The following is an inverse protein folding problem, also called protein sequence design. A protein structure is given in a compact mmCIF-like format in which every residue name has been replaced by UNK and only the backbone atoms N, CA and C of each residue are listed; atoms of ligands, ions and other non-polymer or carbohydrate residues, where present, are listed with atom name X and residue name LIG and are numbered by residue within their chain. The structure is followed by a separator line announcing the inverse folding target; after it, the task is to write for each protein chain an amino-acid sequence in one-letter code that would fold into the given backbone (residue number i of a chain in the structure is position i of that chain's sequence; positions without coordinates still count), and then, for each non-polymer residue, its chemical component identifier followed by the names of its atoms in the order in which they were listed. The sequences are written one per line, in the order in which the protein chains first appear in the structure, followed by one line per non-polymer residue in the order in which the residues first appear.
data_IF_381892591061
#
_entry.id   IF_381892591061
#
_cell.length_a   1.000
_cell.length_b   1.000
_cell.length_c   1.000
_cell.angle_alpha   90.00
_cell.angle_beta   90.00
_cell.angle_gamma   90.00
#
_symmetry.space_group_name_H-M   'P 1'
#
loop_
_entity.id
_entity.type
_entity.pdbx_description
1 polymer ?
#
# COMPACT_ATOMS: atom_id res chain seq x y z
N UNK A 1 -25.91 64.12 -7.42
CA UNK A 1 -26.24 63.97 -6.25
C UNK A 1 -27.19 64.57 -5.41
N UNK A 2 -28.52 64.58 -5.12
CA UNK A 2 -29.08 63.01 -4.77
C UNK A 2 -30.41 63.28 -5.54
N UNK A 3 -31.88 62.57 -5.70
CA UNK A 3 -31.80 60.97 -4.93
C UNK A 3 -33.37 60.53 -5.82
N UNK A 4 -33.73 59.39 -6.76
CA UNK A 4 -33.45 57.98 -5.89
C UNK A 4 -35.07 57.73 -5.26
N UNK A 5 -36.09 56.69 -5.87
CA UNK A 5 -37.10 55.98 -5.38
C UNK A 5 -38.35 56.24 -6.19
N UNK A 6 -38.46 54.89 -6.98
CA UNK A 6 -39.81 54.38 -7.34
C UNK A 6 -40.14 53.07 -7.27
N UNK A 7 -41.32 52.92 -7.06
CA UNK A 7 -42.10 51.54 -6.81
C UNK A 7 -42.72 50.81 -5.22
N UNK A 8 -44.17 51.04 -5.30
CA UNK A 8 -44.50 49.30 -4.82
C UNK A 8 -46.20 49.21 -5.57
N UNK A 9 -46.31 47.76 -5.61
CA UNK A 9 -47.69 47.36 -6.07
C UNK A 9 -48.00 46.81 -7.00
N UNK A 10 -48.01 45.41 -7.07
CA UNK A 10 -49.21 44.57 -7.03
C UNK A 10 -50.29 44.59 -8.59
N UNK A 11 -50.89 43.95 -9.09
CA UNK A 11 -51.02 42.40 -8.68
C UNK A 11 -50.39 40.88 -9.10
N UNK A 12 -51.11 39.53 -8.72
CA UNK A 12 -50.82 38.43 -9.63
C UNK A 12 -51.93 37.84 -9.55
N UNK A 13 -52.02 37.23 -10.50
CA UNK A 13 -53.11 35.74 -10.83
C UNK A 13 -52.68 34.86 -11.75
N UNK A 14 -53.01 33.35 -11.07
CA UNK A 14 -52.06 32.28 -12.25
C UNK A 14 -52.60 31.95 -12.94
N UNK A 15 -52.24 31.56 -14.25
CA UNK A 15 -52.53 30.09 -15.18
C UNK A 15 -51.74 29.24 -15.48
N UNK A 16 -52.00 28.25 -14.85
CA UNK A 16 -51.15 26.41 -15.28
C UNK A 16 -50.90 26.34 -16.12
N UNK A 17 -49.16 26.16 -16.88
CA UNK A 17 -48.90 25.48 -18.25
C UNK A 17 -47.94 23.96 -17.63
N UNK A 18 -49.40 22.96 -17.51
CA UNK A 18 -48.34 21.76 -17.00
C UNK A 18 -46.85 21.68 -17.79
N UNK A 19 -45.84 21.32 -17.11
CA UNK A 19 -44.83 20.56 -18.25
C UNK A 19 -45.01 19.05 -17.56
N UNK A 20 -45.15 18.29 -18.97
CA UNK A 20 -44.50 17.27 -19.28
C UNK A 20 -43.85 16.62 -18.94
N UNK A 21 -43.65 15.97 -17.47
CA UNK A 21 -42.55 15.38 -17.01
C UNK A 21 -42.20 13.73 -16.86
N UNK A 22 -41.84 13.51 -18.28
CA UNK A 22 -41.52 12.61 -18.98
C UNK A 22 -39.72 12.66 -18.79
N UNK A 23 -39.13 13.30 -17.89
CA UNK A 23 -37.81 13.32 -17.97
C UNK A 23 -37.03 11.97 -17.56
N UNK A 24 -36.39 10.74 -18.22
CA UNK A 24 -35.80 9.78 -18.03
C UNK A 24 -35.10 9.69 -16.43
N UNK A 25 -35.47 9.05 -15.69
CA UNK A 25 -34.59 8.91 -14.46
C UNK A 25 -33.21 8.01 -14.56
N UNK A 26 -31.94 9.33 -15.10
CA UNK A 26 -30.32 8.69 -15.04
C UNK A 26 -30.03 9.60 -13.85
N UNK A 27 -29.85 9.53 -12.96
CA UNK A 27 -29.41 10.13 -11.75
C UNK A 27 -29.14 9.38 -11.43
N UNK A 28 -28.55 7.99 -10.97
CA UNK A 28 -28.14 7.03 -10.21
C UNK A 28 -26.85 6.95 -9.44
N UNK A 29 -26.71 8.07 -8.52
CA UNK A 29 -26.19 7.95 -7.23
C UNK A 29 -24.43 6.95 -7.43
N UNK A 30 -23.62 7.81 -8.01
CA UNK A 30 -22.08 7.51 -8.26
C UNK A 30 -22.08 7.43 -7.22
N UNK A 31 -22.35 7.99 -6.08
CA UNK A 31 -21.55 7.83 -4.82
C UNK A 31 -21.97 6.63 -3.60
N UNK A 32 -23.13 6.78 -3.53
CA UNK A 32 -23.55 5.34 -2.26
C UNK A 32 -23.46 4.41 -2.43
N UNK A 33 -22.96 3.35 -3.68
CA UNK A 33 -22.72 2.18 -3.79
C UNK A 33 -21.63 1.68 -3.14
N UNK A 34 -20.38 2.86 -3.10
CA UNK A 34 -19.01 2.61 -2.38
C UNK A 34 -19.53 2.59 -0.81
N UNK A 35 -19.89 3.56 -0.42
CA UNK A 35 -20.79 3.97 0.73
C UNK A 35 -20.99 3.09 1.64
N UNK A 36 -21.97 2.46 0.49
CA UNK A 36 -23.40 1.44 1.67
C UNK A 36 -22.01 0.03 1.47
N UNK A 37 -20.90 -0.39 0.78
CA UNK A 37 -19.82 -1.55 0.92
C UNK A 37 -19.32 -1.16 1.96
N UNK A 38 -18.56 -0.17 2.10
CA UNK A 38 -18.31 -0.01 3.33
C UNK A 38 -19.07 0.08 5.14
N UNK A 39 -19.97 0.64 4.81
CA UNK A 39 -20.66 0.45 5.93
C UNK A 39 -21.14 -1.01 6.22
N UNK A 40 -21.97 -1.79 4.97
CA UNK A 40 -21.96 -3.78 5.26
C UNK A 40 -20.48 -4.23 5.70
N UNK A 41 -19.47 -3.46 4.84
CA UNK A 41 -18.10 -4.24 5.24
C UNK A 41 -17.66 -3.84 6.54
N UNK A 42 -18.16 -2.98 7.53
CA UNK A 42 -18.07 -2.36 9.09
C UNK A 42 -19.06 -3.86 9.92
N UNK A 43 -20.26 -3.48 9.74
CA UNK A 43 -21.28 -4.61 9.95
C UNK A 43 -20.65 -5.99 10.33
N UNK A 44 -20.23 -6.31 8.99
CA UNK A 44 -19.70 -7.80 8.74
C UNK A 44 -18.61 -7.58 9.80
N UNK A 45 -17.65 -6.77 9.31
CA UNK A 45 -16.18 -6.60 9.91
C UNK A 45 -16.03 -6.64 11.94
N UNK A 46 -17.11 -5.67 12.17
CA UNK A 46 -17.59 -5.79 13.91
C UNK A 46 -17.78 -6.89 14.33
N UNK A 47 -18.83 -7.92 13.53
CA UNK A 47 -19.51 -9.36 14.05
C UNK A 47 -18.04 -10.31 13.71
N UNK A 48 -17.28 -10.14 12.62
CA UNK A 48 -15.87 -11.28 12.86
C UNK A 48 -15.27 -10.75 14.39
N UNK A 49 -15.07 -9.24 14.86
CA UNK A 49 -14.33 -9.01 15.21
C UNK A 49 -15.25 -9.29 16.96
N UNK A 50 -15.81 -8.86 16.98
CA UNK A 50 -16.65 -9.90 18.67
C UNK A 50 -16.93 -11.07 18.28
N UNK A 51 -16.78 -11.80 17.05
CA UNK A 51 -16.95 -13.26 17.41
C UNK A 51 -15.68 -13.58 17.98
N UNK A 52 -14.57 -13.25 17.24
CA UNK A 52 -13.01 -13.33 17.71
C UNK A 52 -13.17 -13.29 19.03
N UNK A 53 -13.42 -12.45 19.50
CA UNK A 53 -13.00 -11.41 21.13
C UNK A 53 -13.86 -12.54 21.91
N UNK A 54 -15.18 -12.84 21.44
CA UNK A 54 -15.86 -14.30 22.02
C UNK A 54 -15.35 -15.93 22.22
N UNK A 55 -15.31 -15.99 20.93
CA UNK A 55 -13.94 -17.15 20.96
C UNK A 55 -12.51 -17.17 21.88
N UNK A 56 -12.46 -16.16 22.62
CA UNK A 56 -10.82 -15.92 23.19
C UNK A 56 -11.58 -15.95 24.40
N UNK A 57 -12.52 -15.95 24.83
CA UNK A 57 -13.19 -15.69 25.77
C UNK A 57 -12.70 -17.19 27.10
N UNK A 58 -12.97 -18.46 26.59
CA UNK A 58 -12.53 -19.78 27.38
C UNK A 58 -11.10 -19.59 27.12
N UNK A 59 -10.19 -18.96 26.51
CA UNK A 59 -8.68 -19.22 26.66
C UNK A 59 -8.00 -17.70 27.33
N UNK A 60 -8.70 -17.40 28.21
CA UNK A 60 -8.06 -15.85 28.93
C UNK A 60 -6.37 -16.62 29.63
N UNK A 61 -7.17 -17.61 29.97
CA UNK A 61 -5.86 -18.42 31.15
C UNK A 61 -4.72 -18.64 30.08
N UNK A 62 -5.19 -18.45 28.45
CA UNK A 62 -3.71 -19.14 27.68
C UNK A 62 -3.02 -17.69 27.68
N UNK A 63 -1.82 -17.17 27.30
CA UNK A 63 -0.75 -16.95 26.52
C UNK A 63 -1.60 -15.64 25.80
N UNK A 64 -2.23 -16.59 24.44
CA UNK A 64 -2.49 -16.38 22.85
C UNK A 64 -4.04 -15.40 23.68
N UNK A 65 -4.79 -15.53 24.71
CA UNK A 65 -6.06 -14.86 24.87
C UNK A 65 -5.72 -13.61 26.02
N UNK A 66 -4.86 -13.78 26.99
CA UNK A 66 -4.06 -12.96 27.71
C UNK A 66 -3.66 -11.65 26.82
N UNK A 67 -2.85 -12.04 25.81
CA UNK A 67 -2.68 -11.07 24.78
C UNK A 67 -3.90 -10.16 24.16
N UNK A 68 -4.79 -10.62 23.99
CA UNK A 68 -5.95 -9.57 23.38
C UNK A 68 -6.72 -9.19 24.74
N UNK A 69 -7.25 -10.05 25.54
CA UNK A 69 -7.84 -9.45 26.38
C UNK A 69 -7.64 -8.68 27.67
N UNK A 70 -6.87 -9.19 28.37
CA UNK A 70 -5.84 -7.62 29.38
C UNK A 70 -5.22 -6.73 29.79
N UNK A 71 -4.09 -6.63 27.83
CA UNK A 71 -3.17 -5.91 27.75
C UNK A 71 -3.90 -4.09 27.61
N UNK A 72 -5.23 -4.11 28.41
CA UNK A 72 -5.76 -2.54 27.82
C UNK A 72 -6.51 -2.26 26.32
N UNK A 73 -6.77 -1.37 25.93
CA UNK A 73 -7.68 -0.78 24.79
C UNK A 73 -7.02 -1.18 23.69
N UNK A 74 -6.19 -1.24 23.54
CA UNK A 74 -4.75 -1.17 22.11
C UNK A 74 -4.97 -2.50 21.40
N UNK A 75 -5.06 -3.59 21.73
CA UNK A 75 -5.58 -4.93 20.82
C UNK A 75 -6.98 -5.13 20.71
N UNK A 76 -7.96 -4.57 21.11
CA UNK A 76 -9.23 -4.37 21.01
C UNK A 76 -9.32 -3.83 19.42
N UNK A 77 -8.52 -2.69 19.48
CA UNK A 77 -8.79 -1.49 18.17
C UNK A 77 -8.20 -2.43 17.44
N UNK A 78 -7.14 -3.09 17.46
CA UNK A 78 -6.08 -3.93 15.85
C UNK A 78 -6.75 -5.00 15.49
N UNK A 79 -7.99 -5.89 16.77
CA UNK A 79 -8.50 -6.76 16.22
C UNK A 79 -9.86 -6.27 15.18
N UNK A 80 -10.47 -5.14 15.72
CA UNK A 80 -11.71 -3.98 14.76
C UNK A 80 -10.78 -3.86 13.43
N UNK A 81 -9.88 -3.32 13.53
CA UNK A 81 -9.52 -2.86 12.71
C UNK A 81 -9.26 -3.93 11.52
N UNK A 82 -8.53 -5.10 11.84
CA UNK A 82 -8.08 -6.37 11.20
C UNK A 82 -9.57 -6.83 10.95
N UNK A 83 -10.83 -7.18 11.48
CA UNK A 83 -12.09 -7.45 11.21
C UNK A 83 -12.83 -6.89 10.56
N UNK A 84 -12.78 -5.32 10.06
CA UNK A 84 -13.21 -4.39 9.16
C UNK A 84 -12.72 -4.86 7.76
N UNK A 85 -11.30 -4.82 7.75
CA UNK A 85 -10.65 -4.98 6.77
C UNK A 85 -10.69 -6.71 5.87
N UNK A 86 -10.74 -6.91 6.72
CA UNK A 86 -11.34 -8.91 6.05
C UNK A 86 -12.77 -9.17 6.03
N UNK A 87 -13.85 -8.28 6.54
CA UNK A 87 -14.88 -7.63 6.31
C UNK A 87 -14.79 -7.53 4.87
N UNK A 88 -13.93 -6.56 4.58
CA UNK A 88 -13.96 -6.11 3.11
C UNK A 88 -13.98 -6.59 1.97
N UNK A 89 -12.48 -7.48 2.49
CA UNK A 89 -11.42 -8.48 1.43
C UNK A 89 -12.90 -9.75 1.30
N UNK A 90 -13.50 -10.37 2.10
CA UNK A 90 -15.05 -11.53 1.96
C UNK A 90 -16.04 -10.61 0.71
N UNK A 91 -16.05 -9.60 1.26
CA UNK A 91 -17.44 -8.71 0.31
C UNK A 91 -16.66 -8.76 -1.23
N UNK A 92 -15.34 -8.36 -1.43
CA UNK A 92 -14.91 -8.17 -2.78
C UNK A 92 -14.63 -9.47 -3.27
N UNK A 93 -14.13 -10.55 -2.17
CA UNK A 93 -14.07 -11.83 -3.05
C UNK A 93 -15.28 -12.66 -3.32
N UNK A 94 -16.38 -12.58 -2.98
CA UNK A 94 -17.57 -13.04 -3.20
C UNK A 94 -17.88 -12.11 -4.49
N UNK A 95 -18.12 -11.02 -4.76
CA UNK A 95 -18.08 -10.30 -5.59
C UNK A 95 -16.96 -11.14 -7.00
N UNK A 96 -16.14 -10.88 -6.90
CA UNK A 96 -14.53 -11.34 -7.64
C UNK A 96 -15.05 -12.87 -8.37
N UNK A 97 -15.42 -13.84 -7.26
CA UNK A 97 -15.70 -14.86 -7.72
C UNK A 97 -17.59 -14.86 -8.78
N UNK A 98 -18.72 -13.95 -8.19
CA UNK A 98 -19.48 -13.99 -9.28
C UNK A 98 -19.31 -13.01 -10.53
N UNK A 99 -18.38 -12.50 -10.66
CA UNK A 99 -17.73 -11.54 -11.82
C UNK A 99 -16.70 -12.64 -12.78
N UNK A 100 -16.12 -13.43 -12.31
CA UNK A 100 -14.89 -14.57 -12.66
C UNK A 100 -15.80 -15.81 -13.38
N UNK A 101 -17.23 -15.88 -13.03
CA UNK A 101 -18.44 -16.81 -13.45
C UNK A 101 -18.93 -16.00 -14.60
N UNK A 102 -19.10 -14.86 -14.67
CA UNK A 102 -19.92 -13.87 -15.73
C UNK A 102 -18.77 -14.04 -17.28
N UNK A 103 -17.25 -14.18 -17.00
CA UNK A 103 -16.66 -14.28 -18.18
C UNK A 103 -16.67 -15.42 -18.35
N UNK A 104 -17.69 -16.77 -17.77
CA UNK A 104 -17.67 -18.10 -18.76
C UNK A 104 -18.90 -18.41 -19.24
N UNK A 105 -19.69 -17.01 -19.37
CA UNK A 105 -21.11 -17.27 -20.37
C UNK A 105 -20.77 -15.97 -21.33
N UNK A 106 -21.02 -17.04 -22.47
CA UNK A 106 -20.61 -16.07 -23.91
C UNK A 106 -22.28 -14.78 -24.12
N UNK A 107 -21.00 -13.98 -23.68
CA UNK A 107 -22.11 -12.79 -24.03
C UNK A 107 -22.22 -11.99 -25.31
N UNK A 108 -21.46 -12.61 -26.54
CA UNK A 108 -21.59 -12.30 -27.44
C UNK A 108 -21.54 -13.48 -28.59
N UNK A 109 -22.75 -14.73 -28.67
CA UNK A 109 -22.73 -15.82 -28.98
C UNK A 109 -22.64 -15.42 -30.64
N UNK A 110 -21.83 -16.45 -31.14
CA UNK A 110 -21.83 -16.55 -32.79
C UNK A 110 -22.64 -16.62 -33.75
N UNK A 111 -24.07 -17.13 -32.89
CA UNK A 111 -25.45 -17.86 -33.41
C UNK A 111 -25.96 -16.52 -34.04
N UNK A 112 -25.51 -15.19 -33.38
CA UNK A 112 -26.45 -14.00 -33.78
C UNK A 112 -25.99 -13.98 -35.24
N UNK A 113 -24.91 -13.19 -35.26
CA UNK A 113 -24.32 -12.85 -36.47
C UNK A 113 -22.41 -12.77 -35.90
N UNK A 114 -21.79 -13.26 -37.64
CA UNK A 114 -20.49 -13.20 -36.87
C UNK A 114 -18.98 -11.85 -37.14
N UNK A 115 -20.20 -11.16 -37.77
CA UNK A 115 -19.35 -9.36 -37.80
C UNK A 115 -20.94 -8.98 -37.03
N UNK A 116 -20.31 -7.80 -36.25
CA UNK A 116 -21.40 -6.70 -35.39
C UNK A 116 -21.54 -5.29 -36.67
N UNK A 117 -22.16 -5.07 -37.09
CA UNK A 117 -23.29 -4.14 -38.05
C UNK A 117 -24.07 -3.42 -37.00
N UNK A 118 -24.44 -1.91 -37.61
CA UNK A 118 -24.99 -1.09 -36.85
C UNK A 118 -26.35 -1.44 -37.14
N UNK A 119 -27.00 -1.94 -38.17
CA UNK A 119 -28.05 -2.88 -38.45
C UNK A 119 -28.56 -3.99 -37.50
N UNK A 120 -27.23 -4.87 -36.75
CA UNK A 120 -27.64 -5.99 -36.22
C UNK A 120 -27.17 -6.38 -34.39
N UNK A 121 -26.72 -4.55 -34.07
CA UNK A 121 -26.49 -4.22 -32.69
C UNK A 121 -27.56 -4.53 -31.64
N UNK A 122 -28.75 -4.64 -32.47
CA UNK A 122 -30.20 -4.35 -31.72
C UNK A 122 -30.61 -5.67 -31.18
N UNK A 123 -30.30 -6.85 -31.95
CA UNK A 123 -30.45 -8.20 -31.89
C UNK A 123 -29.46 -8.50 -30.52
N UNK A 124 -28.14 -7.80 -30.34
CA UNK A 124 -27.13 -8.17 -29.62
C UNK A 124 -27.39 -7.77 -28.16
N UNK A 125 -27.94 -6.45 -28.24
CA UNK A 125 -28.58 -5.79 -26.80
C UNK A 125 -29.39 -5.84 -26.49
N UNK A 126 -30.85 -7.08 -27.26
CA UNK A 126 -31.87 -7.65 -26.83
C UNK A 126 -31.31 -8.83 -26.13
N UNK A 127 -30.76 -9.96 -26.54
CA UNK A 127 -29.85 -10.97 -26.30
C UNK A 127 -29.35 -10.46 -24.39
N UNK A 128 -28.38 -9.59 -24.97
CA UNK A 128 -28.38 -8.88 -23.11
C UNK A 128 -29.04 -8.72 -22.27
N UNK A 129 -30.13 -8.11 -22.48
CA UNK A 129 -31.10 -8.19 -22.00
C UNK A 129 -32.05 -9.27 -21.15
N UNK A 130 -32.01 -10.41 -21.62
CA UNK A 130 -32.18 -11.69 -21.81
C UNK A 130 -31.69 -12.28 -21.14
N UNK A 131 -30.29 -11.66 -20.11
CA UNK A 131 -29.42 -12.71 -19.55
C UNK A 131 -29.85 -11.82 -18.29
N UNK A 132 -29.25 -13.07 -16.96
CA UNK A 132 -29.95 -13.26 -15.78
C UNK A 132 -29.46 -11.87 -15.26
N UNK A 133 -30.28 -11.36 -13.94
CA UNK A 133 -30.14 -9.91 -13.18
C UNK A 133 -29.02 -10.06 -12.59
N UNK A 134 -28.23 -11.19 -12.24
CA UNK A 134 -27.00 -11.08 -11.95
C UNK A 134 -25.58 -11.39 -12.62
N UNK A 135 -25.52 -11.39 -14.01
CA UNK A 135 -24.83 -11.09 -14.71
C UNK A 135 -25.06 -9.95 -15.35
N UNK A 136 -25.99 -9.36 -15.61
CA UNK A 136 -26.23 -7.75 -16.05
C UNK A 136 -25.84 -7.05 -15.14
N UNK A 137 -25.66 -7.00 -13.74
CA UNK A 137 -24.27 -5.86 -12.96
C UNK A 137 -23.17 -6.61 -13.01
N UNK A 138 -22.72 -7.46 -14.09
CA UNK A 138 -20.94 -7.51 -14.55
C UNK A 138 -21.08 -6.59 -15.12
N UNK A 139 -19.17 -6.29 -14.33
CA UNK A 139 -18.63 -5.21 -15.12
C UNK A 139 -18.41 -5.72 -16.63
N UNK A 140 -18.22 -6.70 -16.95
CA UNK A 140 -18.09 -7.44 -18.64
C UNK A 140 -19.26 -6.98 -19.20
N UNK A 141 -20.47 -7.18 -19.08
CA UNK A 141 -21.44 -7.03 -19.72
C UNK A 141 -21.99 -5.15 -19.58
N UNK A 142 -21.74 -4.91 -18.31
CA UNK A 142 -21.98 -3.05 -18.71
C UNK A 142 -20.71 -2.59 -19.65
N UNK A 143 -19.81 -2.59 -19.44
CA UNK A 143 -18.69 -2.53 -20.67
C UNK A 143 -18.90 -2.45 -22.14
N UNK A 144 -19.43 -3.84 -22.14
CA UNK A 144 -19.82 -4.49 -23.88
C UNK A 144 -20.89 -3.99 -24.29
N UNK A 145 -21.82 -4.05 -23.54
CA UNK A 145 -23.59 -2.99 -23.53
C UNK A 145 -22.77 -1.80 -23.95
N UNK A 146 -22.54 -0.58 -22.99
CA UNK A 146 -21.90 0.84 -23.26
C UNK A 146 -21.33 0.90 -24.62
N UNK A 147 -19.95 -0.15 -24.83
CA UNK A 147 -19.53 0.05 -26.21
C UNK A 147 -20.39 -0.44 -27.94
N UNK A 148 -21.57 -1.17 -27.24
CA UNK A 148 -22.46 -1.46 -28.51
C UNK A 148 -23.56 -0.43 -28.58
N UNK A 149 -23.53 0.08 -27.61
CA UNK A 149 -24.41 1.34 -27.48
C UNK A 149 -24.00 2.45 -28.10
N UNK A 150 -22.48 2.71 -27.85
CA UNK A 150 -21.74 3.89 -28.44
C UNK A 150 -21.30 3.15 -30.20
N UNK A 151 -21.23 2.10 -30.05
CA UNK A 151 -21.23 2.11 -32.12
C UNK A 151 -22.11 1.95 -32.02
N UNK A 152 -23.50 2.16 -32.12
CA UNK A 152 -24.74 2.27 -32.78
C UNK A 152 -25.15 3.61 -32.72
N UNK A 153 -24.38 4.74 -32.22
CA UNK A 153 -24.70 5.89 -32.05
C UNK A 153 -23.42 6.77 -32.85
N UNK A 154 -22.12 6.42 -33.47
CA UNK A 154 -21.34 6.96 -33.51
C UNK A 154 -21.15 6.08 -35.09
N UNK A 155 -20.94 4.73 -35.49
CA UNK A 155 -21.09 3.52 -36.66
C UNK A 155 -19.46 3.60 -36.65
N UNK A 156 -18.15 3.91 -35.74
CA UNK A 156 -16.97 4.39 -35.62
C UNK A 156 -16.07 3.06 -35.16
N UNK A 157 -15.33 2.55 -35.76
CA UNK A 157 -14.59 1.53 -34.77
C UNK A 157 -13.64 2.28 -33.99
N UNK A 158 -12.62 3.21 -34.23
CA UNK A 158 -11.37 3.81 -33.47
C UNK A 158 -12.15 4.23 -32.46
N UNK A 159 -13.45 4.85 -32.51
CA UNK A 159 -14.01 5.68 -31.16
C UNK A 159 -14.55 4.86 -30.52
N UNK A 160 -15.02 3.42 -30.36
CA UNK A 160 -15.29 2.96 -29.80
C UNK A 160 -14.06 1.95 -29.28
N UNK A 161 -13.11 1.95 -29.86
CA UNK A 161 -11.89 1.09 -29.21
C UNK A 161 -11.38 2.38 -28.15
N UNK A 162 -11.02 3.62 -28.52
CA UNK A 162 -10.79 4.86 -27.58
C UNK A 162 -12.09 4.96 -26.33
N UNK A 163 -13.05 4.82 -26.80
CA UNK A 163 -14.32 4.73 -25.33
C UNK A 163 -14.20 3.62 -24.69
N UNK A 164 -13.93 1.99 -25.29
CA UNK A 164 -13.53 1.28 -24.55
C UNK A 164 -12.34 1.22 -23.68
N UNK A 165 -10.91 2.17 -23.77
CA UNK A 165 -9.76 2.22 -23.51
C UNK A 165 -10.23 3.11 -21.89
N UNK A 166 -10.52 4.21 -22.12
CA UNK A 166 -11.37 5.27 -21.39
C UNK A 166 -12.09 4.38 -20.42
N UNK A 167 -12.66 3.95 -20.99
CA UNK A 167 -13.75 2.91 -19.56
C UNK A 167 -12.71 1.92 -18.85
N UNK A 168 -11.48 1.08 -19.38
CA UNK A 168 -10.74 0.24 -18.51
C UNK A 168 -10.06 1.13 -17.71
N UNK A 169 -9.39 2.55 -17.66
CA UNK A 169 -8.55 3.25 -16.98
C UNK A 169 -9.83 3.84 -15.72
N UNK A 170 -10.84 4.15 -15.78
CA UNK A 170 -12.27 4.61 -14.72
C UNK A 170 -12.03 3.32 -14.14
N UNK A 171 -11.99 2.37 -14.64
CA UNK A 171 -12.46 1.13 -13.89
C UNK A 171 -11.36 0.73 -12.94
N UNK A 172 -10.04 0.62 -13.60
CA UNK A 172 -8.59 0.30 -12.78
C UNK A 172 -8.60 1.35 -11.64
N UNK A 173 -9.11 2.27 -12.00
CA UNK A 173 -9.02 3.80 -10.78
C UNK A 173 -9.95 3.44 -9.48
N UNK A 174 -11.01 2.72 -10.29
CA UNK A 174 -12.69 2.47 -9.01
C UNK A 174 -11.93 1.18 -8.17
N UNK A 175 -10.68 0.13 -8.82
CA UNK A 175 -10.23 -0.91 -8.21
C UNK A 175 -9.34 -0.45 -7.25
N UNK A 176 -8.46 0.83 -7.42
CA UNK A 176 -7.59 1.15 -6.89
C UNK A 176 -7.92 1.85 -5.61
N UNK A 177 -8.96 3.31 -6.15
CA UNK A 177 -9.45 3.73 -4.99
C UNK A 177 -10.16 2.78 -3.41
N UNK A 178 -10.91 1.79 -4.29
CA UNK A 178 -10.95 0.56 -3.46
C UNK A 178 -10.74 0.27 -2.35
N UNK A 179 -9.07 -0.24 -2.59
CA UNK A 179 -8.35 -0.46 -0.98
C UNK A 179 -7.86 0.31 -0.99
N UNK A 180 -8.18 2.21 -0.89
CA UNK A 180 -8.06 3.27 -0.34
C UNK A 180 -8.11 2.67 1.89
N UNK A 181 -9.00 2.25 1.92
CA UNK A 181 -9.15 2.13 3.47
C UNK A 181 -8.63 1.32 4.14
N UNK A 182 -8.30 -0.31 2.98
CA UNK A 182 -7.55 -1.26 3.60
C UNK A 182 -6.29 -0.73 3.47
N UNK A 183 -5.34 0.05 2.67
CA UNK A 183 -4.22 0.56 2.66
C UNK A 183 -3.85 1.40 4.21
N UNK A 184 -5.03 2.22 4.60
CA UNK A 184 -4.94 2.90 5.78
C UNK A 184 -5.09 1.69 6.32
N UNK A 185 -5.65 0.63 7.31
CA UNK A 185 -5.48 -0.12 8.11
C UNK A 185 -4.18 -0.81 8.01
N UNK A 186 -3.72 -0.98 7.55
CA UNK A 186 -2.08 -1.62 6.89
C UNK A 186 -1.07 -0.69 7.43
N UNK A 187 -1.81 0.42 7.79
CA UNK A 187 -0.49 1.90 7.74
C UNK A 187 -0.82 1.61 9.14
N UNK A 188 -2.22 2.00 9.71
CA UNK A 188 -2.65 2.04 11.38
C UNK A 188 -1.99 1.22 12.09
N UNK A 189 -2.10 0.17 11.67
CA UNK A 189 -2.15 -1.22 12.56
C UNK A 189 -0.64 -1.05 13.51
N UNK A 190 0.57 -1.11 12.80
CA UNK A 190 1.56 -1.08 13.13
C UNK A 190 1.74 0.10 14.21
N UNK A 191 1.05 1.47 13.29
CA UNK A 191 1.55 2.59 14.46
C UNK A 191 0.20 2.39 15.61
N UNK A 192 -0.58 1.53 15.99
CA UNK A 192 -1.33 1.80 16.92
C UNK A 192 -0.60 0.42 17.57
N UNK A 193 -0.04 -0.57 17.23
CA UNK A 193 0.86 -1.28 17.75
C UNK A 193 1.85 -0.64 18.86
N UNK A 194 2.62 0.84 18.19
CA UNK A 194 3.87 1.38 18.25
C UNK A 194 3.22 2.41 19.70
N UNK A 195 2.06 2.56 19.38
CA UNK A 195 1.06 3.84 20.61
C UNK A 195 1.01 2.67 21.44
N UNK A 196 1.05 1.22 21.97
CA UNK A 196 0.60 0.37 22.87
C UNK A 196 2.00 0.19 23.41
N UNK A 197 3.21 0.38 22.51
CA UNK A 197 4.63 0.17 23.46
C UNK A 197 4.66 1.28 24.24
N UNK A 198 4.33 2.38 23.22
CA UNK A 198 4.64 3.69 24.27
C UNK A 198 3.86 4.27 25.68
N UNK A 199 2.33 3.36 25.72
CA UNK A 199 2.19 3.47 26.88
C UNK A 199 2.17 2.39 27.56
N UNK A 200 2.56 1.49 27.37
CA UNK A 200 3.17 0.63 28.59
C UNK A 200 4.27 0.92 29.08
N UNK A 201 5.26 1.31 28.38
CA UNK A 201 6.67 1.79 29.00
C UNK A 201 6.39 2.96 29.58
N UNK A 202 5.69 4.21 29.33
CA UNK A 202 5.03 4.82 30.18
C UNK A 202 4.58 4.52 31.32
N UNK A 203 3.81 3.46 31.60
CA UNK A 203 2.96 3.24 32.53
C UNK A 203 3.80 2.23 33.24
N UNK A 204 4.79 1.61 33.01
CA UNK A 204 5.92 1.18 33.75
C UNK A 204 6.97 1.75 34.73
N UNK A 205 7.37 3.04 33.88
CA UNK A 205 8.16 3.62 34.86
C UNK A 205 7.24 4.84 35.34
N UNK A 206 6.25 5.23 35.10
CA UNK A 206 5.57 5.69 36.33
C UNK A 206 5.01 5.01 37.67
N UNK A 207 5.15 3.60 37.58
CA UNK A 207 5.07 2.64 38.37
C UNK A 207 6.31 2.71 39.65
N UNK A 208 7.58 3.04 39.22
CA UNK A 208 8.89 3.27 39.31
C UNK A 208 9.03 3.86 40.13
N UNK A 209 8.64 5.53 39.66
CA UNK A 209 8.62 6.95 40.12
C UNK A 209 8.27 7.14 41.09
N UNK A 210 6.79 6.33 41.56
CA UNK A 210 5.77 6.86 42.51
C UNK A 210 6.55 5.77 43.57
N UNK A 211 7.08 4.98 43.61
CA UNK A 211 7.61 3.82 44.55
C UNK A 211 8.96 4.62 45.09
N UNK A 212 9.95 5.44 44.63
CA UNK A 212 10.57 6.48 45.34
C UNK A 212 10.33 7.50 46.33
N UNK A 213 9.08 7.63 46.56
CA UNK A 213 8.56 8.37 47.41
C UNK A 213 8.25 8.44 49.07
N UNK A 214 8.53 6.49 49.21
CA UNK A 214 8.58 6.49 50.65
C UNK A 214 10.17 5.70 51.34
N UNK A 215 10.15 6.05 52.55
CA UNK A 215 11.38 5.08 53.19
C UNK A 215 10.87 3.70 53.14
N UNK A 216 11.17 2.70 51.90
CA UNK A 216 10.98 1.49 52.20
C UNK A 216 11.91 0.47 51.97
N UNK A 217 11.73 -0.61 52.20
CA UNK A 217 12.57 -2.05 52.22
C UNK A 217 13.36 -2.31 50.76
N UNK A 218 14.48 -3.49 50.93
CA UNK A 218 15.32 -3.56 49.65
C UNK A 218 13.81 -4.61 48.82
N UNK A 219 13.20 -5.32 49.52
CA UNK A 219 11.83 -6.26 49.08
C UNK A 219 11.22 -5.51 47.99
N UNK A 220 10.84 -3.78 48.79
CA UNK A 220 9.49 -3.27 47.76
C UNK A 220 10.59 -2.67 46.69
N UNK A 221 11.66 -2.37 46.48
CA UNK A 221 12.35 -2.57 45.00
C UNK A 221 12.67 -3.22 44.05
N UNK A 222 12.35 -4.40 44.73
CA UNK A 222 12.92 -5.56 43.80
C UNK A 222 11.08 -6.18 43.34
N UNK A 223 10.08 -5.62 44.02
CA UNK A 223 8.46 -6.06 43.77
C UNK A 223 8.69 -4.81 42.28
N UNK A 224 8.73 -3.76 42.86
CA UNK A 224 8.70 -2.91 41.30
C UNK A 224 9.43 -2.92 40.49
N UNK A 225 10.93 -3.41 40.21
CA UNK A 225 11.40 -3.85 39.13
C UNK A 225 10.63 -4.79 38.50
N UNK A 226 10.78 -5.73 39.12
CA UNK A 226 9.58 -6.89 38.83
C UNK A 226 8.47 -6.28 38.28
N UNK A 227 7.55 -5.38 38.52
CA UNK A 227 6.57 -4.91 37.59
C UNK A 227 6.46 -3.85 37.02
N UNK A 228 7.66 -3.24 36.44
CA UNK A 228 8.46 -2.76 35.58
C UNK A 228 8.80 -3.36 34.24
N UNK A 229 9.03 -4.94 34.66
CA UNK A 229 9.39 -5.86 33.61
C UNK A 229 8.57 -6.22 33.41
N UNK A 230 7.60 -6.42 34.05
CA UNK A 230 6.10 -7.37 33.22
C UNK A 230 5.33 -6.29 32.29
N UNK A 231 5.37 -4.91 33.30
CA UNK A 231 5.29 -3.83 32.16
C UNK A 231 5.14 -3.91 30.57
N UNK A 232 6.80 -3.51 30.59
CA UNK A 232 7.84 -3.69 29.27
C UNK A 232 7.23 -4.56 28.74
N UNK A 233 7.43 -6.36 29.24
CA UNK A 233 7.33 -6.95 28.49
C UNK A 233 5.79 -6.94 27.89
N UNK A 234 4.79 -6.62 28.44
CA UNK A 234 3.28 -6.30 28.19
C UNK A 234 3.51 -5.25 26.82
N UNK A 235 4.04 -4.10 27.02
CA UNK A 235 4.21 -3.37 25.52
C UNK A 235 4.62 -4.21 24.55
N UNK A 236 5.77 -5.17 24.65
CA UNK A 236 6.75 -4.96 23.57
C UNK A 236 5.19 -6.20 22.66
N UNK A 237 5.29 -7.58 23.44
CA UNK A 237 4.02 -8.58 22.56
C UNK A 237 3.24 -7.67 22.22
N UNK A 238 2.60 -6.16 22.07
CA UNK A 238 1.58 -5.72 22.01
C UNK A 238 1.85 -5.28 20.49
N UNK A 239 3.35 -4.67 20.17
CA UNK A 239 3.42 -4.27 19.12
C UNK A 239 3.98 -5.54 18.58
N UNK A 240 4.26 -6.96 18.48
CA UNK A 240 4.84 -7.96 17.95
C UNK A 240 3.66 -8.45 17.35
N UNK A 241 2.02 -8.45 17.94
CA UNK A 241 1.01 -8.86 17.25
C UNK A 241 0.65 -8.29 16.45
N UNK A 242 0.86 -6.78 16.64
CA UNK A 242 0.27 -5.94 15.69
C UNK A 242 1.18 -5.79 13.85
N UNK A 243 2.37 -6.40 14.55
CA UNK A 243 3.30 -6.18 13.22
C UNK A 243 2.40 -8.09 12.59
N UNK A 244 2.57 -8.87 13.49
CA UNK A 244 2.16 -10.22 13.38
C UNK A 244 0.54 -10.10 11.98
N UNK A 245 -0.48 -9.29 12.53
CA UNK A 245 -1.87 -8.76 12.22
C UNK A 245 -1.40 -8.04 11.14
N UNK A 246 -0.67 -6.87 10.69
CA UNK A 246 -0.51 -6.38 9.94
C UNK A 246 -0.04 -7.08 8.19
N UNK A 247 0.87 -7.72 8.53
CA UNK A 247 1.61 -9.09 7.35
C UNK A 247 0.55 -9.93 7.24
N UNK A 248 0.15 -10.62 8.29
CA UNK A 248 -1.49 -11.07 7.96
C UNK A 248 -2.39 -11.00 7.22
N UNK A 249 -2.60 -9.21 7.48
CA UNK A 249 -3.49 -8.70 6.43
C UNK A 249 -2.75 -8.26 4.83
N UNK A 250 -2.02 -8.04 5.02
CA UNK A 250 -1.08 -7.35 3.58
C UNK A 250 -1.25 -8.51 2.69
N UNK A 251 -0.56 -9.93 3.03
CA UNK A 251 -0.76 -11.05 1.87
C UNK A 251 -2.19 -10.71 1.13
N UNK A 252 -3.13 -11.43 1.53
CA UNK A 252 -4.51 -11.60 1.48
C UNK A 252 -4.99 -10.28 0.81
N UNK A 253 -4.55 -9.38 0.97
CA UNK A 253 -5.27 -7.86 0.58
C UNK A 253 -4.49 -7.70 -0.68
N UNK A 254 -3.05 -7.56 -0.92
CA UNK A 254 -2.14 -7.77 -1.96
C UNK A 254 -2.70 -8.25 -3.06
N UNK A 255 -2.64 -9.77 -2.76
CA UNK A 255 -3.62 -10.87 -3.60
C UNK A 255 -5.20 -10.51 -4.06
N UNK A 256 -5.74 -10.09 -3.47
CA UNK A 256 -7.14 -10.07 -3.49
C UNK A 256 -7.39 -8.14 -4.88
N UNK A 257 -6.24 -7.45 -4.57
CA UNK A 257 -5.77 -6.62 -5.60
C UNK A 257 -5.60 -6.84 -6.50
N UNK A 258 -4.90 -7.50 -6.93
CA UNK A 258 -3.76 -8.12 -8.19
C UNK A 258 -5.12 -8.97 -8.91
N UNK A 259 -5.85 -9.87 -7.75
CA UNK A 259 -7.08 -11.07 -8.51
C UNK A 259 -8.27 -10.13 -9.27
N UNK A 260 -8.24 -8.64 -8.91
CA UNK A 260 -9.54 -8.06 -9.74
C UNK A 260 -8.50 -7.08 -10.15
N UNK A 261 -7.53 -7.08 -10.61
CA UNK A 261 -6.79 -6.66 -11.62
C UNK A 261 -6.45 -7.32 -12.99
N UNK A 262 -6.18 -8.60 -12.59
CA UNK A 262 -6.06 -9.86 -13.32
C UNK A 262 -7.46 -9.92 -14.38
N UNK A 263 -8.51 -9.73 -13.49
CA UNK A 263 -9.64 -9.97 -14.17
C UNK A 263 -10.11 -8.79 -15.13
N UNK A 264 -9.69 -7.29 -14.21
CA UNK A 264 -9.85 -6.56 -15.65
C UNK A 264 -9.47 -6.44 -17.13
N UNK A 265 -7.91 -7.14 -16.60
CA UNK A 265 -7.12 -7.13 -17.93
C UNK A 265 -7.62 -8.53 -18.56
N UNK A 266 -8.42 -9.76 -18.05
CA UNK A 266 -9.07 -10.35 -18.99
C UNK A 266 -10.38 -10.05 -19.62
N UNK A 267 -10.98 -8.94 -18.92
CA UNK A 267 -12.41 -8.58 -19.77
C UNK A 267 -11.63 -7.45 -20.63
N UNK A 268 -10.52 -6.51 -20.72
CA UNK A 268 -9.74 -5.91 -21.86
C UNK A 268 -9.44 -7.12 -23.07
N UNK A 269 -9.11 -7.78 -22.78
CA UNK A 269 -8.40 -8.83 -24.14
C UNK A 269 -9.21 -9.70 -24.21
N UNK A 270 -10.89 -9.64 -23.38
CA UNK A 270 -12.35 -10.47 -24.21
C UNK A 270 -13.06 -9.27 -25.28
N UNK A 271 -12.71 -7.98 -24.52
CA UNK A 271 -13.15 -6.66 -25.56
C UNK A 271 -12.73 -6.57 -26.41
N UNK A 272 -11.21 -6.69 -26.56
CA UNK A 272 -10.63 -6.22 -27.52
C UNK A 272 -10.66 -7.38 -28.70
N UNK A 273 -10.68 -8.88 -27.95
CA UNK A 273 -10.58 -9.77 -29.34
C UNK A 273 -12.03 -10.67 -29.80
N UNK A 274 -13.36 -10.12 -29.10
CA UNK A 274 -14.55 -10.55 -29.46
C UNK A 274 -15.74 -9.82 -29.91
N UNK A 275 -15.56 -8.35 -29.41
CA UNK A 275 -15.82 -7.24 -29.57
C UNK A 275 -15.65 -6.42 -30.49
N UNK A 276 -14.27 -5.78 -30.06
CA UNK A 276 -13.97 -4.86 -31.31
C UNK A 276 -13.28 -5.49 -32.92
N UNK A 277 -12.65 -6.96 -32.83
CA UNK A 277 -12.32 -7.82 -34.09
C UNK A 277 -13.72 -8.04 -34.41
N UNK A 278 -14.87 -7.98 -34.12
CA UNK A 278 -16.15 -8.45 -34.72
C UNK A 278 -16.88 -7.35 -35.13
N UNK A 279 -16.91 -6.27 -34.71
CA UNK A 279 -17.36 -4.43 -35.43
C UNK A 279 -16.86 -4.50 -36.90
N UNK A 280 -17.84 -4.33 -37.85
CA UNK A 280 -17.31 -3.79 -39.05
C UNK A 280 -18.35 -2.56 -39.14
N UNK A 281 -17.62 -1.74 -39.45
CA UNK A 281 -17.37 -0.13 -40.16
C UNK A 281 -18.41 -0.94 -40.94
N UNK A 282 -19.35 0.37 -41.43
CA UNK A 282 -20.11 0.25 -43.20
C UNK A 282 -19.56 0.40 -44.07
N UNK A 283 -18.00 1.13 -43.84
CA UNK A 283 -17.06 1.22 -45.13
C UNK A 283 -16.19 0.48 -45.37
N UNK A 284 -16.01 -1.06 -44.42
CA UNK A 284 -14.63 -1.26 -44.22
C UNK A 284 -14.64 -2.32 -45.18
N UNK A 285 -14.79 -2.34 -46.37
CA UNK A 285 -13.88 -3.38 -47.63
C UNK A 285 -14.17 -2.57 -49.11
N UNK A 286 -15.10 -1.18 -49.24
CA UNK A 286 -15.28 -0.94 -50.00
C UNK A 286 -14.00 0.52 -50.01
N UNK A 287 -13.87 1.44 -49.44
CA UNK A 287 -13.29 2.34 -49.14
C UNK A 287 -11.79 2.17 -49.31
N UNK A 288 -11.13 1.18 -48.44
CA UNK A 288 -10.22 0.91 -48.53
C UNK A 288 -9.45 0.57 -50.15
N UNK A 289 -10.40 -0.06 -50.67
CA UNK A 289 -9.75 -0.21 -52.24
C UNK A 289 -9.82 1.03 -52.98
N UNK A 290 -10.23 2.06 -52.99
CA UNK A 290 -10.87 3.29 -53.80
C UNK A 290 -9.77 4.00 -52.75
N UNK A 291 -9.75 4.40 -51.85
CA UNK A 291 -8.50 5.01 -51.22
C UNK A 291 -7.24 4.65 -51.24
N UNK A 292 -7.03 3.61 -51.46
CA UNK A 292 -5.28 3.29 -51.57
C UNK A 292 -5.21 3.28 -53.10
N UNK A 293 -5.96 3.03 -54.35
CA UNK A 293 -5.80 3.86 -55.56
C UNK A 293 -5.93 5.16 -55.76
N UNK A 294 -6.61 5.86 -55.39
CA UNK A 294 -6.46 7.23 -55.12
C UNK A 294 -5.38 8.11 -54.39
N UNK A 295 -5.14 7.19 -53.85
CA UNK A 295 -3.70 7.45 -52.69
C UNK A 295 -2.35 7.60 -53.69
N UNK A 296 -2.20 6.03 -54.69
CA UNK A 296 -1.50 5.48 -55.10
C UNK A 296 -1.54 6.63 -56.12
N UNK A 297 -2.42 7.18 -56.64
CA UNK A 297 -2.19 8.21 -57.96
C UNK A 297 -1.75 9.24 -57.51
N UNK A 298 -1.72 9.90 -56.31
CA UNK A 298 -1.68 11.36 -55.47
C UNK A 298 -0.32 11.09 -55.22
N UNK A 299 0.21 9.66 -54.90
CA UNK A 299 1.44 9.98 -54.59
C UNK A 299 2.51 9.58 -55.37
N UNK A 300 1.75 9.04 -56.64
CA UNK A 300 3.38 9.41 -57.79
C UNK A 300 3.73 9.78 -57.82
N UNK A 301 3.43 11.54 -58.27
CA UNK A 301 4.29 11.98 -58.41
C UNK A 301 4.92 12.52 -57.70
N UNK A 302 4.45 12.94 -56.40
CA UNK A 302 5.21 13.47 -55.23
C UNK A 302 6.06 12.51 -54.84
N UNK A 303 6.13 11.14 -54.61
CA UNK A 303 7.44 10.48 -54.30
C UNK A 303 8.65 10.40 -55.24
N UNK A 304 8.33 10.40 -56.10
CA UNK A 304 9.40 10.55 -57.41
C UNK A 304 9.73 11.74 -56.82
N UNK A 305 9.58 12.91 -56.41
CA UNK A 305 10.58 14.17 -56.03
C UNK A 305 11.16 13.81 -54.66
N UNK A 306 10.33 13.44 -53.44
CA UNK A 306 10.87 13.40 -52.19
C UNK A 306 12.04 12.17 -52.26
N UNK A 307 11.71 11.15 -52.73
CA UNK A 307 13.06 10.10 -53.13
C UNK A 307 14.10 10.62 -52.68
N UNK A 308 14.86 11.81 -53.78
CA UNK A 308 15.50 12.39 -53.77
C UNK A 308 16.37 13.38 -52.53
N UNK A 309 15.29 13.85 -52.28
CA UNK A 309 15.51 14.65 -50.87
C UNK A 309 15.64 13.98 -49.77
N UNK A 310 14.82 13.17 -49.43
CA UNK A 310 14.90 11.84 -48.12
C UNK A 310 16.47 11.39 -48.33
N UNK A 311 16.65 10.83 -49.58
CA UNK A 311 18.00 10.45 -49.83
C UNK A 311 19.07 11.33 -49.49
N UNK A 312 19.08 12.45 -49.53
CA UNK A 312 19.99 13.52 -48.81
C UNK A 312 19.76 13.43 -47.33
N UNK A 313 18.66 13.90 -47.07
CA UNK A 313 18.39 14.32 -45.54
C UNK A 313 19.38 12.53 -44.94
N UNK A 314 18.63 11.38 -45.51
CA UNK A 314 19.17 10.25 -44.68
C UNK A 314 20.61 10.05 -44.94
N UNK A 315 21.27 11.15 -45.79
CA UNK A 315 22.47 11.07 -45.91
C UNK A 315 23.40 12.04 -45.13
N UNK A 316 22.76 12.92 -44.92
CA UNK A 316 23.24 14.08 -43.48
C UNK A 316 22.68 13.55 -42.11
N UNK A 317 21.72 13.30 -41.63
CA UNK A 317 21.55 12.41 -40.68
C UNK A 317 22.41 11.10 -40.45
N UNK A 318 22.88 10.12 -41.68
CA UNK A 318 23.85 9.39 -41.07
C UNK A 318 25.19 9.58 -40.55
N UNK A 319 25.59 10.69 -41.33
CA UNK A 319 26.79 11.42 -40.69
C UNK A 319 26.82 11.99 -39.49
N UNK A 320 25.57 12.33 -39.19
CA UNK A 320 25.09 12.93 -38.00
C UNK A 320 25.37 11.90 -36.85
N UNK A 321 24.53 10.85 -37.08
CA UNK A 321 24.85 9.77 -36.28
C UNK A 321 26.26 9.35 -35.86
N UNK A 322 27.02 9.04 -37.31
CA UNK A 322 28.12 8.68 -36.90
C UNK A 322 29.10 9.85 -36.08
N UNK A 323 29.17 10.84 -36.63
CA UNK A 323 29.90 11.80 -35.20
C UNK A 323 28.98 11.84 -33.94
N UNK A 324 27.73 11.34 -33.97
CA UNK A 324 27.21 11.33 -32.50
C UNK A 324 27.96 10.07 -31.92
N UNK A 325 27.98 9.06 -32.55
CA UNK A 325 28.44 7.64 -32.14
C UNK A 325 29.89 7.85 -31.63
N UNK A 326 31.29 8.28 -32.68
CA UNK A 326 32.09 8.29 -31.92
C UNK A 326 32.80 9.43 -30.50
N UNK A 327 31.65 10.36 -30.71
CA UNK A 327 32.06 11.39 -30.01
C UNK A 327 31.24 10.26 -28.32
N UNK A 328 29.73 9.71 -28.69
CA UNK A 328 29.60 8.68 -27.69
C UNK A 328 30.52 7.81 -27.03
N UNK A 329 31.65 7.06 -28.22
CA UNK A 329 32.28 6.12 -27.79
C UNK A 329 33.64 7.13 -26.66
N UNK A 330 33.95 8.06 -27.24
CA UNK A 330 34.99 9.00 -26.57
C UNK A 330 34.32 9.75 -24.69
N UNK A 331 33.41 10.18 -24.62
CA UNK A 331 32.64 10.11 -23.60
C UNK A 331 32.72 8.51 -22.26
N UNK A 332 32.50 7.71 -23.00
CA UNK A 332 32.38 6.20 -22.74
C UNK A 332 33.75 6.21 -21.96
N UNK A 333 34.92 6.35 -23.13
CA UNK A 333 36.53 5.90 -22.86
C UNK A 333 37.15 6.61 -21.13
N UNK A 334 36.42 8.35 -21.47
CA UNK A 334 36.63 9.39 -20.19
C UNK A 334 35.70 8.98 -19.00
N UNK A 335 34.77 8.08 -19.47
CA UNK A 335 34.42 7.74 -18.04
C UNK A 335 35.12 6.38 -17.31
N UNK A 336 35.69 5.50 -18.35
CA UNK A 336 36.02 4.16 -17.91
C UNK A 336 37.65 4.83 -17.26
N UNK A 337 38.12 5.59 -17.85
CA UNK A 337 39.69 6.02 -16.90
C UNK A 337 39.20 6.93 -15.84
N UNK A 338 38.09 7.89 -15.93
CA UNK A 338 37.64 7.96 -14.24
C UNK A 338 36.97 7.26 -13.47
N UNK A 339 36.68 5.90 -13.64
CA UNK A 339 36.42 4.63 -13.22
C UNK A 339 37.41 3.72 -12.78
N UNK A 340 38.75 3.57 -12.96
CA UNK A 340 39.90 3.12 -12.97
C UNK A 340 40.48 4.38 -12.19
N UNK A 341 40.65 5.62 -11.66
CA UNK A 341 41.11 6.37 -11.04
C UNK A 341 40.28 6.30 -9.87
N UNK A 342 38.91 6.30 -10.23
CA UNK A 342 37.93 6.04 -8.86
C UNK A 342 38.54 4.65 -8.30
N UNK A 343 38.71 3.92 -8.46
CA UNK A 343 38.78 2.68 -8.09
C UNK A 343 40.08 2.75 -7.23
N UNK A 344 41.53 2.90 -7.52
CA UNK A 344 42.96 3.42 -7.19
C UNK A 344 42.10 4.22 -5.59
N UNK A 345 41.68 5.77 -5.51
CA UNK A 345 41.71 5.75 -4.31
C UNK A 345 40.63 5.93 -3.35
N UNK A 346 39.86 4.48 -4.19
CA UNK A 346 39.07 3.65 -3.11
C UNK A 346 39.37 2.55 -2.81
N UNK A 347 40.67 2.05 -2.97
CA UNK A 347 41.29 0.97 -2.45
C UNK A 347 42.61 1.23 -1.50
N UNK A 348 43.06 2.27 -2.01
CA UNK A 348 44.14 3.18 -1.33
C UNK A 348 43.35 3.69 0.29
N UNK A 349 42.08 4.24 0.36
CA UNK A 349 41.29 4.88 1.30
C UNK A 349 40.40 3.66 2.16
N UNK A 350 40.45 2.65 1.09
CA UNK A 350 40.30 1.27 2.48
C UNK A 350 41.33 0.71 2.94
N UNK A 351 42.37 0.96 2.47
CA UNK A 351 43.87 0.24 3.36
C UNK A 351 44.30 1.68 4.32
N UNK A 352 44.29 2.69 3.68
CA UNK A 352 44.02 3.68 5.15
C UNK A 352 43.43 3.61 6.55
N UNK A 353 41.72 3.13 6.06
CA UNK A 353 41.08 2.95 6.69
C UNK A 353 41.62 1.98 7.74
N UNK A 354 41.97 0.47 6.62
CA UNK A 354 42.28 -0.52 7.64
C UNK A 354 43.47 -0.56 8.01
N UNK A 355 44.72 0.67 7.92
CA UNK A 355 45.54 0.33 9.26
C UNK A 355 45.06 1.45 10.16
N UNK A 356 44.42 2.55 10.12
CA UNK A 356 43.77 3.38 11.37
C UNK A 356 43.27 2.18 12.17
N UNK A 357 41.89 1.14 11.75
CA UNK A 357 41.77 0.39 12.63
C UNK A 357 42.22 -0.46 13.05
N UNK A 358 43.37 -0.72 12.29
CA UNK A 358 44.31 -1.83 13.44
C UNK A 358 45.24 -0.93 14.46
N UNK A 359 45.67 -0.07 14.04
CA UNK A 359 46.31 1.39 15.31
C UNK A 359 45.24 1.76 16.47
N UNK A 360 44.31 1.62 15.99
CA UNK A 360 43.12 2.23 16.85
C UNK A 360 42.42 1.31 17.79
N UNK A 361 42.61 -0.03 17.08
CA UNK A 361 42.86 -1.67 17.90
C UNK A 361 43.54 -2.43 18.83
N UNK A 362 44.43 -1.87 18.78
CA UNK A 362 46.04 -1.81 19.01
C UNK A 362 46.19 -0.87 20.44
N UNK A 363 45.77 0.63 19.86
CA UNK A 363 45.57 1.21 21.58
C UNK A 363 44.79 1.53 22.18
N UNK A 364 43.51 0.72 21.66
CA UNK A 364 42.61 0.77 22.59
C UNK A 364 42.35 -0.48 23.52
N UNK A 365 43.67 -1.95 22.81
CA UNK A 365 44.09 -2.92 23.51
C UNK A 365 44.96 -2.44 25.18
N UNK A 366 46.20 -1.49 24.45
CA UNK A 366 46.50 -1.03 25.64
C UNK A 366 46.69 -0.70 26.34
N UNK A 367 45.63 0.24 26.17
CA UNK A 367 44.46 1.24 27.26
C UNK A 367 43.54 0.90 28.19
N UNK A 368 43.29 -0.46 27.69
CA UNK A 368 42.76 -1.40 28.35
C UNK A 368 43.65 -2.35 29.12
N UNK A 369 44.57 -2.72 28.60
CA UNK A 369 45.99 -3.70 29.69
C UNK A 369 45.94 -2.65 30.75
N UNK A 370 46.33 -1.85 30.29
CA UNK A 370 47.10 -0.86 31.32
C UNK A 370 45.60 -0.29 32.66
N UNK A 371 45.15 0.01 32.37
CA UNK A 371 43.48 0.22 33.24
C UNK A 371 43.85 -1.15 33.38
N UNK A 372 43.33 -2.05 33.52
CA UNK A 372 43.45 -3.55 34.48
C UNK A 372 44.79 -4.14 34.47
N UNK A 373 46.03 -4.06 34.39
CA UNK A 373 46.89 -3.45 35.40
C UNK A 373 46.92 -2.93 36.84
N UNK A 374 46.65 -1.46 35.91
CA UNK A 374 46.67 -0.30 37.22
C UNK A 374 44.95 -0.98 38.33
N UNK A 375 44.24 -1.58 37.94
CA UNK A 375 43.25 -2.01 38.83
C UNK A 375 44.04 -3.54 39.79
N UNK A 376 44.78 -4.21 39.30
CA UNK A 376 45.29 -5.27 39.77
C UNK A 376 46.45 -4.83 41.07
N UNK A 377 46.88 -3.72 40.34
CA UNK A 377 47.55 -3.24 41.59
C UNK A 377 47.37 -2.42 42.59
N UNK A 378 46.11 -1.59 42.36
CA UNK A 378 45.52 -1.14 43.58
C UNK A 378 44.76 -2.27 44.37
N UNK A 379 43.93 -3.42 43.60
CA UNK A 379 43.61 -4.51 44.82
C UNK A 379 45.05 -4.92 45.34
N UNK A 380 46.43 -5.41 44.30
CA UNK A 380 47.45 -5.85 45.26
C UNK A 380 48.00 -5.46 46.66
N UNK A 381 47.80 -3.48 46.39
CA UNK A 381 48.33 -2.64 47.17
C UNK A 381 47.33 -2.55 48.57
N UNK A 382 45.93 -2.93 48.34
CA UNK A 382 44.91 -3.28 49.26
C UNK A 382 44.76 -4.18 49.62
N UNK A 383 44.71 -5.48 49.32
CA UNK A 383 45.25 -6.68 49.89
C UNK A 383 46.77 -6.56 50.38
N UNK A 384 47.94 -5.60 50.44
CA UNK A 384 48.95 -6.15 51.49
C UNK A 384 49.25 -4.49 52.23
N UNK A 385 47.91 -3.50 52.67
CA UNK A 385 47.79 -2.95 53.17
C UNK A 385 46.58 -3.69 54.11
N UNK A 386 45.67 -4.32 53.76
CA UNK A 386 45.10 -5.27 54.73
C UNK A 386 45.83 -6.36 55.51
N UNK A 387 46.71 -7.00 54.69
CA UNK A 387 47.76 -7.71 55.50
C UNK A 387 48.00 -7.22 56.60
N UNK A 388 48.72 -5.88 56.36
CA UNK A 388 49.41 -5.18 57.69
C UNK A 388 48.80 -4.53 58.44
N UNK A 389 47.25 -4.42 58.14
CA UNK A 389 46.25 -4.38 59.58
C UNK A 389 46.25 -5.43 60.16
N UNK A 390 46.13 -6.81 59.46
CA UNK A 390 45.99 -8.06 60.11
C UNK A 390 46.92 -8.37 60.82
N UNK A 391 48.49 -8.07 60.63
CA UNK A 391 49.28 -8.14 61.25
C UNK A 391 49.33 -7.21 62.17
N UNK A 392 48.92 -5.75 62.20
CA UNK A 392 48.86 -5.71 63.68
C UNK A 392 47.80 -5.68 64.50
N UNK A 393 47.02 -5.91 64.01
CA UNK A 393 45.73 -6.84 65.16
C UNK A 393 46.43 -7.88 65.40
N UNK A 394 46.90 -8.83 64.88
CA UNK A 394 47.60 -10.38 64.92
C UNK A 394 48.86 -9.81 66.47
N UNK A 395 49.86 -8.79 66.52
CA UNK A 395 50.37 -8.37 67.32
C UNK A 395 49.62 -7.58 68.23
N UNK A 396 48.72 -7.63 68.45
CA UNK A 396 47.90 -6.82 69.79
C UNK A 396 46.55 -7.63 69.60
N UNK A 397 47.28 -9.04 70.04
CA UNK A 397 46.49 -10.00 71.11
C UNK A 397 45.10 -9.38 71.57
N UNK A 398 44.00 -9.55 71.51
CA UNK A 398 42.79 -9.18 72.41
C UNK A 398 42.74 -9.16 73.94
N UNK A 399 43.28 -8.24 74.65
CA UNK A 399 42.49 -8.68 75.82
C UNK A 399 41.02 -8.47 76.40
N UNK A 400 40.12 -9.95 76.45
CA UNK A 400 39.37 -9.97 76.56
C UNK A 400 39.12 -9.44 78.40
N UNK A 401 38.87 -7.70 79.20
CA UNK A 401 39.02 -7.85 80.19
C UNK A 401 36.93 -7.64 80.10
N UNK A 402 36.96 -8.53 80.83
CA UNK A 402 35.11 -8.78 81.01
C UNK A 402 34.84 -8.63 82.48
N UNK A 403 34.09 -7.40 82.89
CA UNK A 403 33.58 -7.31 83.66
C UNK A 403 33.98 -6.43 85.67
N UNK A 404 34.02 -5.46 86.19
CA UNK A 404 32.93 -5.36 86.81
C UNK A 404 32.04 -4.12 87.39
N UNK A 405 31.04 -3.98 87.74
CA UNK A 405 30.15 -2.85 88.53
C UNK A 405 30.89 -1.80 89.25
N UNK A 406 29.79 -0.93 89.11
CA UNK A 406 29.47 0.32 89.91
C UNK A 406 30.38 1.18 90.68
N UNK A 407 30.79 2.39 90.81
CA UNK A 407 29.42 3.67 91.26
C UNK A 407 28.98 4.18 89.83
#
# INVERSE_FOLDING_TARGET
MPALGSHPGQEVVPQDIASDNSGGQVGQDWGSAGNRELWTGFGIGAAISIGFLILMLPFKEAYFGALFLERGWVPYVLVLFLGWAVGILILKRRRLQVERRALIVDVLPFSISDSITPQNVDGFLQYQATLPAKLADSYMLRRIRRGLEHFKARESNPEVASMMEMQSEIDAGKIAGSYTLVKVFLWAIPIMGFIGTVLGISTAIAGLAGGMSGTQEMSSLMDQLTEVTVGLGVAFDTTLVALCMSILLSFPASGMQKAEEDLLAAVDSYCLENLLKRLSDAGGISDVADNTRALANALAPVLAESQQDFLRQLREVGEGMARGQARQLELVQQTTTAIEAQRTVIEEKVGAMAENLEAESQHTLEATSERVKASFQVLADGMKELNKVLRDLDGKQVKIEKKRKWF
#
